data_IF_455583860320
#
_entry.id   IF_455583860320
#
_cell.length_a   1.000
_cell.length_b   1.000
_cell.length_c   1.000
_cell.angle_alpha   90.00
_cell.angle_beta   90.00
_cell.angle_gamma   90.00
#
_symmetry.space_group_name_H-M   'P 1'
#
loop_
_entity.id
_entity.type
_entity.pdbx_description
1 polymer ?
#
# COMPACT_ATOMS: atom_id res chain seq x y z
N UNK A 1 -29.10 -26.00 8.13
CA UNK A 1 -28.83 -24.65 8.64
C UNK A 1 -27.28 -24.53 8.02
N UNK A 2 -26.62 -23.92 7.25
CA UNK A 2 -24.88 -24.28 6.39
C UNK A 2 -24.82 -23.46 5.52
N UNK A 3 -25.54 -22.20 4.71
CA UNK A 3 -25.20 -21.88 3.63
C UNK A 3 -25.03 -20.50 3.58
N UNK A 4 -24.26 -20.41 4.80
CA UNK A 4 -23.38 -18.61 4.71
C UNK A 4 -21.64 -18.89 5.45
N UNK A 5 -21.02 -19.39 4.84
CA UNK A 5 -19.97 -20.26 4.85
C UNK A 5 -19.12 -19.80 3.55
N UNK A 6 -19.58 -19.72 2.46
CA UNK A 6 -19.06 -19.24 1.63
C UNK A 6 -18.64 -17.85 0.50
N UNK A 7 -19.04 -16.68 1.25
CA UNK A 7 -18.60 -15.34 0.86
C UNK A 7 -17.15 -14.72 1.88
N UNK A 8 -16.51 -15.71 2.27
CA UNK A 8 -15.25 -14.76 2.84
C UNK A 8 -14.52 -14.45 1.31
N UNK A 9 -14.54 -13.49 0.74
CA UNK A 9 -14.12 -12.77 0.13
C UNK A 9 -12.94 -12.95 0.50
N UNK A 10 -11.76 -13.17 -0.41
CA UNK A 10 -10.31 -13.13 0.04
C UNK A 10 -10.13 -11.48 -0.72
N UNK A 11 -10.23 -10.58 0.25
CA UNK A 11 -9.68 -9.29 -0.55
C UNK A 11 -8.37 -9.27 0.17
N UNK A 12 -8.01 -9.76 -1.41
CA UNK A 12 -6.20 -9.37 -1.79
C UNK A 12 -5.64 -7.90 -1.43
N UNK A 13 -5.03 -7.47 -0.92
CA UNK A 13 -4.17 -6.16 -0.99
C UNK A 13 -2.98 -6.23 -1.84
N UNK A 14 -2.78 -5.65 -2.86
CA UNK A 14 -1.84 -6.06 -3.53
C UNK A 14 -0.79 -4.63 -3.67
N UNK A 15 0.73 -4.85 -3.79
CA UNK A 15 1.59 -4.02 -3.95
C UNK A 15 1.31 -2.71 -4.99
N UNK A 16 0.83 -1.58 -4.62
CA UNK A 16 0.61 -0.47 -6.09
C UNK A 16 1.68 0.17 -6.67
N UNK A 17 2.16 0.74 -5.46
CA UNK A 17 3.52 1.14 -5.86
C UNK A 17 4.78 1.51 -4.74
N UNK A 18 5.50 1.24 -4.88
CA UNK A 18 6.54 2.03 -4.20
C UNK A 18 7.65 3.08 -4.14
N UNK A 19 7.90 3.87 -2.97
CA UNK A 19 8.58 5.24 -3.76
C UNK A 19 9.54 5.35 -2.39
N UNK A 20 10.87 6.33 -2.46
CA UNK A 20 11.46 6.79 -1.64
C UNK A 20 11.04 8.46 -1.71
N UNK A 21 10.66 8.84 -2.77
CA UNK A 21 9.83 10.48 -2.89
C UNK A 21 8.43 10.64 -1.77
N UNK A 22 8.85 11.71 -1.08
CA UNK A 22 7.66 11.97 0.18
C UNK A 22 6.15 12.86 -0.90
N UNK A 23 6.44 13.47 -1.97
CA UNK A 23 5.57 14.30 -2.60
C UNK A 23 4.73 13.28 -3.69
N UNK A 24 5.64 12.22 -4.52
CA UNK A 24 5.13 11.49 -5.60
C UNK A 24 4.53 10.16 -4.56
N UNK A 25 4.87 10.48 -2.78
CA UNK A 25 3.81 9.19 -1.89
C UNK A 25 2.51 10.18 -2.01
N UNK A 26 2.59 11.21 -1.29
CA UNK A 26 1.06 11.85 -0.89
C UNK A 26 0.28 12.14 -2.80
N UNK A 27 1.07 12.63 -3.89
CA UNK A 27 0.13 12.72 -5.41
C UNK A 27 -0.25 11.53 -5.52
N UNK A 28 0.19 10.25 -5.34
CA UNK A 28 -0.70 8.96 -5.30
C UNK A 28 -1.78 8.79 -4.37
N UNK A 29 -1.81 8.83 -2.94
CA UNK A 29 -3.00 9.01 -2.40
C UNK A 29 -4.06 9.65 -2.35
N UNK A 30 -3.76 11.39 -3.12
CA UNK A 30 -4.46 12.08 -3.41
C UNK A 30 -5.58 11.38 -4.29
N UNK A 31 -4.64 10.46 -6.13
CA UNK A 31 -5.46 9.99 -7.02
C UNK A 31 -6.11 8.91 -6.31
N UNK A 32 -5.42 8.07 -5.89
CA UNK A 32 -6.44 6.77 -5.16
C UNK A 32 -7.43 7.63 -4.21
N UNK A 33 -7.40 8.10 -3.54
CA UNK A 33 -8.50 9.04 -3.09
C UNK A 33 -9.79 9.73 -3.87
N UNK A 34 -9.64 10.02 -4.89
CA UNK A 34 -10.07 11.08 -5.58
C UNK A 34 -10.62 10.01 -6.84
N UNK A 35 -10.14 8.70 -6.93
CA UNK A 35 -10.98 7.31 -7.49
C UNK A 35 -11.65 6.82 -6.35
N UNK A 36 -11.98 6.52 -5.60
CA UNK A 36 -12.86 5.90 -4.73
C UNK A 36 -11.91 4.77 -4.46
N UNK A 37 -10.48 4.63 -4.53
CA UNK A 37 -10.17 3.41 -4.53
C UNK A 37 -9.44 3.05 -2.96
N UNK A 38 -9.62 2.30 -2.40
CA UNK A 38 -9.07 1.51 -1.05
C UNK A 38 -8.30 1.16 -0.92
N UNK A 39 -6.80 1.64 -0.17
CA UNK A 39 -5.36 1.87 0.03
C UNK A 39 -4.84 1.88 1.24
N UNK A 40 -4.11 1.12 1.05
CA UNK A 40 -2.82 1.38 2.89
C UNK A 40 -1.47 1.13 2.41
N UNK A 41 -1.47 2.34 3.30
CA UNK A 41 0.35 2.43 3.09
C UNK A 41 1.32 1.80 4.05
N UNK A 42 2.43 1.56 4.21
CA UNK A 42 3.50 1.09 4.80
C UNK A 42 5.07 1.75 4.58
N UNK A 43 5.62 1.99 5.60
CA UNK A 43 6.89 2.90 5.68
C UNK A 43 7.40 2.04 6.15
N UNK A 44 8.93 1.75 5.04
CA UNK A 44 10.11 0.99 5.95
C UNK A 44 11.06 2.16 5.83
N UNK A 45 11.35 1.96 7.28
CA UNK A 45 12.33 3.02 7.88
C UNK A 45 13.62 2.28 7.77
N UNK A 46 14.90 2.66 7.04
CA UNK A 46 15.77 2.08 7.22
C UNK A 46 16.72 2.69 8.14
N UNK A 47 16.94 2.51 9.24
CA UNK A 47 18.10 3.15 9.80
C UNK A 47 19.39 3.29 9.43
N UNK A 48 20.18 4.61 9.67
CA UNK A 48 21.63 4.78 9.45
C UNK A 48 21.88 4.25 11.17
N UNK A 49 23.40 3.70 11.08
CA UNK A 49 23.91 3.15 12.14
C UNK A 49 24.10 4.93 13.13
N UNK A 50 24.78 3.82 14.42
CA UNK A 50 25.38 5.49 15.33
C UNK A 50 26.87 5.66 14.58
N UNK A 51 26.66 7.10 14.00
CA UNK A 51 28.10 7.06 13.47
C UNK A 51 28.32 8.56 12.70
N UNK A 52 27.02 9.08 12.45
CA UNK A 52 26.99 10.14 11.71
C UNK A 52 27.08 10.39 10.23
N UNK A 53 26.62 9.65 9.87
CA UNK A 53 27.30 9.19 8.09
C UNK A 53 25.77 8.91 7.54
N UNK A 54 24.82 8.61 7.56
CA UNK A 54 23.93 7.57 7.20
C UNK A 54 22.56 8.42 7.11
N UNK A 55 22.31 8.80 5.73
CA UNK A 55 20.33 9.61 5.62
C UNK A 55 19.32 8.19 6.28
N UNK A 56 18.52 9.13 7.40
CA UNK A 56 17.55 8.01 7.34
C UNK A 56 16.15 7.98 5.80
N UNK A 57 16.79 6.92 5.09
CA UNK A 57 16.01 6.55 4.01
C UNK A 57 14.81 5.87 4.56
N UNK A 58 13.44 6.33 3.91
CA UNK A 58 12.35 5.58 4.27
C UNK A 58 11.48 5.42 2.88
N UNK A 59 11.27 4.61 2.81
CA UNK A 59 10.32 3.94 1.66
C UNK A 59 8.96 3.95 1.51
N UNK A 60 8.11 4.25 1.16
CA UNK A 60 7.01 4.05 0.99
C UNK A 60 6.28 3.03 -0.09
N UNK A 61 5.56 2.32 0.84
CA UNK A 61 4.96 1.10 0.07
C UNK A 61 3.42 2.01 -0.21
N UNK A 62 2.26 1.60 -0.95
CA UNK A 62 0.99 1.93 -1.43
C UNK A 62 0.73 0.44 -1.49
N UNK A 63 -0.72 0.01 -1.18
CA UNK A 63 -1.24 -1.20 -1.52
C UNK A 63 -2.48 -0.91 -1.86
N UNK A 64 -3.11 -1.88 -2.83
CA UNK A 64 -4.56 -1.75 -2.94
C UNK A 64 -5.63 -2.61 -2.92
N UNK A 65 -6.64 -2.56 -2.62
CA UNK A 65 -7.49 -3.77 -2.84
C UNK A 65 -8.10 -4.34 -3.85
N UNK A 66 -7.33 -5.63 -4.48
CA UNK A 66 -7.89 -6.07 -5.77
C UNK A 66 -9.27 -7.22 -5.04
N UNK A 67 -10.23 -7.19 -6.16
CA UNK A 67 -11.40 -7.78 -6.19
C UNK A 67 -11.25 -8.17 -7.45
N UNK A 68 -11.38 -9.64 -7.48
CA UNK A 68 -11.08 -10.97 -8.66
C UNK A 68 -11.99 -10.78 -9.60
N UNK A 69 -12.96 -9.72 -9.70
CA UNK A 69 -13.77 -9.01 -10.89
C UNK A 69 -12.85 -8.68 -11.66
N UNK A 70 -11.57 -7.99 -11.27
CA UNK A 70 -10.71 -7.62 -12.69
C UNK A 70 -9.47 -8.01 -13.15
N UNK A 71 -9.86 -9.20 -12.73
CA UNK A 71 -8.96 -10.21 -13.28
C UNK A 71 -9.43 -11.18 -14.31
N UNK A 72 -10.25 -10.67 -15.55
CA UNK A 72 -10.33 -11.56 -16.62
C UNK A 72 -9.18 -10.71 -18.13
#
# INVERSE_FOLDING_TARGET
MFKFLKRVLFTRWELYNTTANLDQHFSMLEELRSSGIDFKTKGLNFGGGYGGGSGFSTVYHIYIRKTKEQSK
#
